data_IF_453910996038
#
_entry.id   IF_453910996038
#
_cell.length_a   1.000
_cell.length_b   1.000
_cell.length_c   1.000
_cell.angle_alpha   90.00
_cell.angle_beta   90.00
_cell.angle_gamma   90.00
#
_symmetry.space_group_name_H-M   'P 1'
#
loop_
_entity.id
_entity.type
_entity.pdbx_description
1 polymer ?
#
# COMPACT_ATOMS: atom_id res chain seq x y z
N UNK A 1 22.04 26.45 39.79
CA UNK A 1 20.61 25.17 39.60
C UNK A 1 19.74 25.90 38.41
N UNK A 2 20.05 27.05 37.72
CA UNK A 2 19.59 27.30 36.65
C UNK A 2 20.18 26.39 34.76
N UNK A 3 21.71 26.48 35.14
CA UNK A 3 22.23 25.99 34.15
C UNK A 3 22.21 24.16 34.01
N UNK A 4 22.10 23.98 34.82
CA UNK A 4 22.13 22.40 34.94
C UNK A 4 20.61 22.19 34.33
N UNK A 5 19.27 23.10 34.00
CA UNK A 5 18.26 22.23 33.44
C UNK A 5 18.10 22.84 31.99
N UNK A 6 19.12 23.33 31.23
CA UNK A 6 19.00 23.94 30.35
C UNK A 6 19.82 22.82 29.17
N UNK A 7 20.60 21.91 29.81
CA UNK A 7 21.51 21.13 29.12
C UNK A 7 21.04 19.18 29.13
N UNK A 8 19.92 19.60 29.49
CA UNK A 8 19.02 18.52 30.12
C UNK A 8 18.01 18.26 28.72
N UNK A 9 17.42 19.44 28.28
CA UNK A 9 16.53 20.06 27.21
C UNK A 9 17.16 19.42 26.22
N UNK A 10 18.16 20.26 26.01
CA UNK A 10 18.71 19.96 24.48
C UNK A 10 19.19 18.13 24.08
N UNK A 11 19.37 17.32 25.03
CA UNK A 11 19.33 16.11 24.71
C UNK A 11 17.93 15.51 24.38
N UNK A 12 17.20 15.87 24.44
CA UNK A 12 15.44 14.94 24.05
C UNK A 12 15.01 15.23 22.77
N UNK A 13 15.46 16.33 21.96
CA UNK A 13 15.53 16.32 20.54
C UNK A 13 16.17 15.81 19.37
N UNK A 14 16.96 14.74 19.46
CA UNK A 14 17.49 13.58 19.14
C UNK A 14 17.40 12.29 19.18
N UNK A 15 15.92 12.70 18.94
CA UNK A 15 14.90 10.86 18.75
C UNK A 15 14.21 10.92 18.01
N UNK A 16 14.23 11.83 16.97
CA UNK A 16 12.83 11.56 15.93
C UNK A 16 13.28 10.38 14.74
N UNK A 17 12.92 9.34 15.32
CA UNK A 17 12.74 7.94 14.76
C UNK A 17 12.04 8.19 13.55
N UNK A 18 13.05 8.17 12.62
CA UNK A 18 11.84 8.40 11.10
C UNK A 18 11.23 6.48 11.32
N UNK A 19 10.26 6.22 11.76
CA UNK A 19 9.63 5.07 11.43
C UNK A 19 9.64 5.17 10.22
N UNK A 20 10.51 4.20 9.27
CA UNK A 20 10.32 4.06 8.17
C UNK A 20 8.76 2.73 7.83
N UNK A 21 8.16 4.06 7.65
CA UNK A 21 6.95 3.67 6.94
C UNK A 21 7.19 2.53 5.70
N UNK A 22 7.52 1.28 6.43
CA UNK A 22 7.38 -0.04 5.15
C UNK A 22 6.71 -0.32 4.69
N UNK A 23 6.50 0.00 3.44
CA UNK A 23 4.89 0.55 2.76
C UNK A 23 4.78 -1.10 3.03
N UNK A 24 3.47 -1.12 3.14
CA UNK A 24 2.45 -2.73 2.99
C UNK A 24 2.86 -3.88 1.79
N UNK A 25 3.79 -4.67 2.63
CA UNK A 25 4.40 -5.53 1.39
C UNK A 25 3.16 -5.79 0.42
N UNK A 26 3.04 -6.09 -1.19
CA UNK A 26 1.32 -6.50 -1.62
C UNK A 26 1.36 -7.52 -0.80
N UNK A 27 0.12 -7.49 -0.61
CA UNK A 27 -0.45 -8.45 0.23
C UNK A 27 -0.91 -9.91 -1.01
N UNK A 28 0.50 -10.63 -0.66
CA UNK A 28 0.33 -11.85 -1.53
C UNK A 28 -0.14 -12.87 -1.07
N UNK A 29 -1.12 -13.04 0.61
CA UNK A 29 -1.79 -13.81 0.89
C UNK A 29 -3.27 -14.65 0.20
N UNK A 30 -2.88 -15.41 0.60
CA UNK A 30 -3.94 -15.78 -0.79
C UNK A 30 -5.26 -15.91 -0.01
N UNK A 31 -6.63 -15.31 -0.33
CA UNK A 31 -7.86 -14.85 -0.36
C UNK A 31 -7.86 -15.92 0.99
N UNK A 32 -8.24 -14.93 2.36
CA UNK A 32 -9.03 -16.09 3.33
C UNK A 32 -9.96 -17.11 2.73
N UNK A 33 -10.43 -18.10 3.25
CA UNK A 33 -10.91 -19.31 3.11
C UNK A 33 -12.20 -18.85 2.80
N UNK A 34 -12.87 -18.94 1.20
CA UNK A 34 -13.93 -18.47 1.63
C UNK A 34 -14.22 -17.17 0.49
N UNK A 35 -13.73 -16.13 0.53
CA UNK A 35 -13.10 -14.42 0.31
C UNK A 35 -12.91 -14.67 -1.30
N UNK A 36 -13.23 -13.85 -2.01
CA UNK A 36 -13.10 -13.69 -3.57
C UNK A 36 -12.28 -12.09 -3.48
N UNK A 37 -11.31 -11.75 -4.10
CA UNK A 37 -10.59 -11.10 -3.96
C UNK A 37 -10.26 -10.37 -5.59
N UNK A 38 -11.12 -8.90 -5.88
CA UNK A 38 -10.61 -8.59 -7.66
C UNK A 38 -9.84 -7.57 -7.49
N UNK A 39 -8.56 -7.87 -7.85
CA UNK A 39 -7.48 -7.14 -8.12
C UNK A 39 -7.46 -6.38 -9.89
N UNK A 40 -8.17 -5.10 -10.19
CA UNK A 40 -7.94 -4.26 -10.95
C UNK A 40 -6.66 -4.30 -11.67
N UNK A 41 -6.55 -4.14 -13.02
CA UNK A 41 -4.75 -4.04 -13.28
C UNK A 41 -5.26 -3.29 -14.13
N UNK A 42 -6.16 -2.77 -15.29
CA UNK A 42 -6.07 -1.46 -16.36
C UNK A 42 -7.64 -1.34 -15.61
N UNK A 43 -8.16 -0.15 -16.37
CA UNK A 43 -9.34 0.58 -16.34
C UNK A 43 -9.20 1.87 -17.26
N UNK A 44 -10.09 2.52 -17.17
CA UNK A 44 -10.25 3.41 -18.47
C UNK A 44 -10.63 4.83 -17.60
N UNK A 45 -10.41 4.90 -16.23
CA UNK A 45 -10.56 5.82 -15.19
C UNK A 45 -9.27 5.74 -14.19
N UNK A 46 -8.58 7.01 -14.48
CA UNK A 46 -7.32 6.79 -13.82
C UNK A 46 -7.90 7.41 -11.95
N UNK A 47 -7.28 6.23 -11.23
CA UNK A 47 -7.23 6.66 -9.66
C UNK A 47 -6.31 7.15 -9.15
N UNK A 48 -5.27 7.16 -9.96
CA UNK A 48 -3.23 7.72 -9.81
C UNK A 48 -3.23 8.64 -10.95
N UNK A 49 -2.36 9.56 -9.88
CA UNK A 49 -1.99 10.64 -11.28
C UNK A 49 -0.69 9.93 -12.11
N UNK A 50 0.10 9.12 -11.77
CA UNK A 50 0.95 8.53 -12.58
C UNK A 50 0.77 7.45 -14.12
N UNK A 51 -0.43 7.49 -13.56
CA UNK A 51 -1.13 6.01 -14.87
C UNK A 51 -2.19 6.89 -16.02
N UNK A 52 -1.63 6.74 -17.28
CA UNK A 52 -2.62 6.75 -18.28
C UNK A 52 -3.47 6.21 -18.48
N UNK A 53 -5.15 6.78 -18.46
CA UNK A 53 -5.98 6.00 -19.04
C UNK A 53 -5.54 5.99 -20.49
N UNK A 54 -7.03 4.81 -21.14
CA UNK A 54 -7.10 4.29 -21.85
C UNK A 54 -8.53 3.64 -22.14
N UNK A 55 -8.94 2.99 -23.59
CA UNK A 55 -9.85 2.57 -23.34
C UNK A 55 -9.90 0.84 -22.91
N UNK A 56 -10.83 0.33 -22.21
CA UNK A 56 -11.31 -1.08 -21.85
C UNK A 56 -10.89 -1.73 -20.66
N UNK A 57 -10.98 -2.69 -20.41
CA UNK A 57 -10.28 -3.05 -18.68
C UNK A 57 -10.11 -4.84 -18.52
N UNK A 58 -9.40 -4.72 -17.47
CA UNK A 58 -8.78 -5.81 -16.85
C UNK A 58 -8.63 -6.02 -15.40
N UNK A 59 -8.95 -7.37 -14.95
CA UNK A 59 -8.73 -7.80 -13.55
C UNK A 59 -8.56 -9.13 -13.26
N UNK A 60 -7.84 -9.06 -12.06
CA UNK A 60 -6.99 -10.67 -11.55
C UNK A 60 -8.56 -11.01 -10.46
N UNK A 61 -8.52 -12.04 -11.04
CA UNK A 61 -9.95 -12.89 -9.62
C UNK A 61 -9.44 -13.86 -9.16
N UNK A 62 -9.32 -13.37 -7.64
CA UNK A 62 -8.91 -14.30 -6.88
C UNK A 62 -9.63 -15.10 -6.18
N UNK A 63 -9.80 -16.35 -5.69
CA UNK A 63 -10.80 -16.89 -4.91
C UNK A 63 -11.02 -18.33 -5.42
N UNK A 64 -11.58 -18.70 -4.19
CA UNK A 64 -12.79 -20.54 -4.79
C UNK A 64 -11.88 -21.45 -5.58
N UNK A 65 -10.18 -21.14 -5.02
CA UNK A 65 -9.51 -22.49 -5.58
C UNK A 65 -9.00 -21.96 -7.06
N UNK A 66 -9.61 -21.43 -7.83
CA UNK A 66 -8.83 -20.74 -9.03
C UNK A 66 -8.35 -19.46 -9.01
N UNK A 67 -7.72 -19.00 -10.15
CA UNK A 67 -7.37 -17.87 -10.38
C UNK A 67 -7.58 -16.87 -11.57
N UNK A 68 -8.38 -16.32 -12.10
CA UNK A 68 -8.80 -15.63 -13.34
C UNK A 68 -8.52 -14.40 -13.74
N UNK A 69 -7.68 -14.56 -14.84
CA UNK A 69 -7.66 -13.01 -15.49
C UNK A 69 -8.58 -12.99 -16.60
N UNK A 70 -9.37 -12.28 -15.51
CA UNK A 70 -10.84 -11.75 -16.61
C UNK A 70 -10.75 -10.29 -17.60
N UNK A 71 -10.48 -10.62 -18.60
CA UNK A 71 -10.25 -9.45 -20.06
C UNK A 71 -9.10 -9.35 -20.03
N UNK A 72 -8.50 -8.56 -21.67
CA UNK A 72 -7.05 -8.24 -21.54
C UNK A 72 -7.08 -7.13 -22.54
N UNK A 73 -7.71 -6.21 -22.78
CA UNK A 73 -7.67 -5.08 -23.65
C UNK A 73 -9.34 -4.03 -23.13
#
# INVERSE_FOLDING_TARGET
MAAVLIVKAALLLVGCRIADKVPPSPVTSRPEDGSVVITIVYDNNTGRKDLTPAWGFACVVQGLEKTILFDTG
#
